data_IF_430593973457
#
_entry.id   IF_430593973457
#
_cell.length_a   1.000
_cell.length_b   1.000
_cell.length_c   1.000
_cell.angle_alpha   90.00
_cell.angle_beta   90.00
_cell.angle_gamma   90.00
#
_symmetry.space_group_name_H-M   'P 1'
#
loop_
_entity.id
_entity.type
_entity.pdbx_description
1 polymer ?
#
# COMPACT_ATOMS: atom_id res chain seq x y z
N UNK A 1 4.64 -10.24 4.05
CA UNK A 1 5.26 -9.26 4.20
C UNK A 1 6.09 -9.05 5.45
N UNK A 2 5.50 -8.94 6.59
CA UNK A 2 5.63 -8.96 7.94
C UNK A 2 6.46 -10.55 8.29
N UNK A 3 6.63 -11.53 7.70
CA UNK A 3 7.30 -12.68 7.76
C UNK A 3 8.46 -12.24 6.94
N UNK A 4 8.23 -11.97 5.82
CA UNK A 4 9.32 -11.73 5.30
C UNK A 4 10.34 -10.37 5.63
N UNK A 5 10.01 -9.44 6.43
CA UNK A 5 10.41 -8.43 7.38
C UNK A 5 11.19 -9.01 8.75
N UNK A 6 10.49 -10.06 9.29
CA UNK A 6 10.71 -11.07 10.15
C UNK A 6 11.61 -11.75 10.31
N UNK A 7 12.16 -12.57 8.91
CA UNK A 7 12.81 -13.28 8.40
C UNK A 7 14.18 -13.37 8.04
N UNK A 8 13.93 -11.33 7.64
CA UNK A 8 15.65 -11.10 7.65
C UNK A 8 16.59 -10.63 8.45
N UNK A 9 17.05 -11.20 9.02
CA UNK A 9 18.19 -11.50 9.65
C UNK A 9 18.94 -10.05 10.20
N UNK A 10 19.45 -9.57 8.68
CA UNK A 10 20.18 -8.49 8.63
C UNK A 10 18.95 -7.45 9.41
N UNK A 11 17.77 -6.38 9.00
CA UNK A 11 17.20 -5.65 10.26
C UNK A 11 17.16 -6.47 10.83
N UNK A 12 16.95 -7.64 11.70
CA UNK A 12 16.74 -8.01 13.24
C UNK A 12 17.76 -7.56 13.60
N UNK A 13 18.90 -7.97 13.78
CA UNK A 13 20.12 -7.68 13.96
C UNK A 13 20.83 -6.54 14.13
N UNK A 14 20.18 -5.52 13.01
CA UNK A 14 20.30 -3.81 13.04
C UNK A 14 19.70 -3.36 14.15
N UNK A 15 18.54 -3.66 14.20
CA UNK A 15 17.25 -3.18 15.20
C UNK A 15 17.95 -3.65 16.33
N UNK A 16 18.58 -4.79 16.92
CA UNK A 16 18.70 -5.71 18.08
C UNK A 16 20.20 -4.48 18.54
N UNK A 17 21.02 -4.80 18.07
CA UNK A 17 22.22 -3.14 18.12
C UNK A 17 21.54 -1.57 18.08
N UNK A 18 20.77 -1.64 17.49
CA UNK A 18 20.24 0.06 17.89
C UNK A 18 19.69 0.18 19.30
N UNK A 19 18.87 -0.64 19.41
CA UNK A 19 18.03 -1.01 21.36
C UNK A 19 19.39 -1.09 22.56
N UNK A 20 20.15 -2.10 21.96
CA UNK A 20 21.04 -2.31 22.75
C UNK A 20 22.13 -0.75 23.20
N UNK A 21 22.32 -0.54 22.16
CA UNK A 21 23.41 0.31 22.21
C UNK A 21 22.45 1.59 22.61
N UNK A 22 21.07 1.95 22.60
CA UNK A 22 20.17 2.94 23.22
C UNK A 22 20.01 2.76 24.61
N UNK A 23 20.81 1.34 25.28
CA UNK A 23 21.03 1.51 26.61
C UNK A 23 22.05 2.29 27.13
N UNK A 24 22.98 2.37 26.37
CA UNK A 24 24.91 3.01 26.48
C UNK A 24 24.27 4.15 27.22
N UNK A 25 23.35 5.13 26.81
CA UNK A 25 23.01 6.49 27.59
C UNK A 25 22.39 6.55 29.40
N UNK A 26 21.29 5.65 29.36
CA UNK A 26 21.07 5.49 30.78
C UNK A 26 22.09 4.87 31.62
N UNK A 27 23.09 3.53 31.45
CA UNK A 27 24.23 3.20 32.15
C UNK A 27 25.11 4.16 32.19
N UNK A 28 25.37 4.89 30.73
CA UNK A 28 26.46 6.11 31.19
C UNK A 28 26.58 6.84 32.91
N UNK A 29 25.21 7.43 32.51
CA UNK A 29 24.37 8.16 33.76
C UNK A 29 24.36 7.82 35.08
N UNK A 30 24.16 6.38 35.57
CA UNK A 30 24.30 5.91 36.53
C UNK A 30 25.29 5.73 36.88
N UNK A 31 26.67 5.20 35.92
CA UNK A 31 28.00 4.97 36.44
C UNK A 31 28.64 6.24 36.59
N UNK A 32 28.34 6.89 35.69
CA UNK A 32 29.08 8.48 36.23
C UNK A 32 28.58 8.97 37.45
N UNK A 33 27.47 9.28 37.77
CA UNK A 33 26.69 9.41 39.19
C UNK A 33 27.59 8.61 40.00
N UNK A 34 27.26 7.50 40.11
CA UNK A 34 27.99 6.89 41.29
C UNK A 34 29.90 6.62 41.32
N UNK A 35 30.11 6.66 40.24
CA UNK A 35 31.47 6.64 40.60
C UNK A 35 32.19 7.48 40.35
N UNK A 36 31.96 9.11 39.74
CA UNK A 36 32.43 10.17 39.47
C UNK A 36 32.21 10.85 40.77
N UNK A 37 30.36 11.25 41.04
CA UNK A 37 30.07 11.92 42.14
C UNK A 37 30.86 11.67 43.47
N UNK A 38 30.72 10.24 43.68
CA UNK A 38 31.16 9.89 44.55
C UNK A 38 32.32 9.58 45.52
N UNK A 39 32.80 8.82 44.08
CA UNK A 39 34.59 8.95 44.37
C UNK A 39 35.66 9.80 43.62
N UNK A 40 35.15 10.89 42.97
CA UNK A 40 36.27 11.83 42.31
C UNK A 40 37.12 10.94 40.85
N UNK A 41 36.82 9.91 40.62
CA UNK A 41 37.40 9.28 39.34
C UNK A 41 37.41 9.64 38.42
N UNK A 42 38.43 11.19 38.10
CA UNK A 42 38.67 11.90 36.61
C UNK A 42 38.40 10.81 35.22
N UNK A 43 39.42 9.22 35.70
CA UNK A 43 39.87 9.29 34.66
C UNK A 43 38.69 7.90 34.00
N UNK A 44 37.61 7.65 35.09
CA UNK A 44 36.68 6.98 34.40
C UNK A 44 35.61 7.31 34.05
N UNK A 45 35.27 8.79 34.25
CA UNK A 45 34.70 9.92 33.68
C UNK A 45 34.94 9.85 32.12
N UNK A 46 35.94 9.91 31.80
CA UNK A 46 36.61 10.24 30.64
C UNK A 46 36.39 9.26 29.75
N UNK A 47 36.26 8.07 30.57
CA UNK A 47 36.59 6.83 29.78
C UNK A 47 35.42 6.02 28.91
N UNK A 48 34.25 6.52 30.27
CA UNK A 48 32.74 6.47 30.33
C UNK A 48 31.89 7.10 28.91
N UNK A 49 32.73 8.46 28.98
CA UNK A 49 31.63 9.32 28.09
C UNK A 49 32.46 9.16 26.93
N UNK A 50 33.84 8.99 26.51
CA UNK A 50 34.38 8.37 24.96
C UNK A 50 33.14 7.41 24.72
N UNK A 51 33.39 6.07 25.64
CA UNK A 51 32.24 4.76 25.38
C UNK A 51 30.59 4.65 24.75
N UNK A 52 30.51 6.19 25.55
CA UNK A 52 28.93 6.53 25.36
C UNK A 52 28.83 6.94 23.89
N UNK A 53 30.10 8.17 23.68
CA UNK A 53 30.48 8.61 22.37
C UNK A 53 30.32 7.76 21.46
N UNK A 54 30.99 6.68 21.19
CA UNK A 54 31.19 5.58 20.08
C UNK A 54 29.96 5.03 19.95
N UNK A 55 29.64 4.18 21.20
CA UNK A 55 28.10 3.62 21.71
C UNK A 55 27.08 4.40 20.44
N UNK A 56 26.79 5.57 21.06
CA UNK A 56 25.80 6.91 19.88
C UNK A 56 26.11 6.87 18.41
N UNK A 57 27.59 6.76 18.31
CA UNK A 57 27.77 6.94 16.51
C UNK A 57 27.37 5.41 16.05
N UNK A 58 27.73 4.53 16.39
CA UNK A 58 27.25 3.21 15.99
C UNK A 58 25.42 3.28 16.24
N UNK A 59 24.67 3.28 17.02
CA UNK A 59 23.61 3.55 16.97
C UNK A 59 23.16 4.47 15.81
N UNK A 60 23.93 5.64 15.56
CA UNK A 60 23.25 6.22 14.19
C UNK A 60 23.21 5.91 13.28
N UNK A 61 24.95 5.00 13.14
CA UNK A 61 25.17 3.98 11.80
C UNK A 61 24.28 3.09 11.54
N UNK A 62 24.05 2.14 12.60
CA UNK A 62 22.82 1.45 12.62
C UNK A 62 21.50 1.88 12.13
N UNK A 63 20.94 2.67 12.57
CA UNK A 63 20.21 3.70 11.97
C UNK A 63 20.02 4.31 10.23
N UNK A 64 21.28 4.40 10.48
CA UNK A 64 20.94 4.87 8.69
C UNK A 64 21.35 3.53 8.01
N UNK A 65 22.07 2.92 8.35
CA UNK A 65 22.26 1.57 7.33
C UNK A 65 20.64 1.07 7.47
N UNK A 66 20.04 0.55 8.62
CA UNK A 66 19.04 -0.07 8.53
C UNK A 66 17.57 0.96 7.61
N UNK A 67 17.64 2.17 8.06
CA UNK A 67 17.14 3.35 6.08
C UNK A 67 17.18 2.76 5.13
N UNK A 68 18.65 2.54 4.95
CA UNK A 68 19.29 2.43 3.57
C UNK A 68 18.73 0.90 2.96
N UNK A 69 19.03 -0.30 4.04
CA UNK A 69 18.50 -1.20 3.46
C UNK A 69 16.78 -1.50 3.04
N UNK A 70 16.32 -0.82 4.10
CA UNK A 70 14.85 -0.91 4.28
C UNK A 70 14.06 -0.08 2.59
N UNK A 71 15.38 1.45 2.45
CA UNK A 71 14.98 1.48 1.05
C UNK A 71 15.20 1.07 -0.11
N UNK A 72 16.84 0.44 -0.20
CA UNK A 72 16.79 -0.58 -1.23
C UNK A 72 15.92 -1.68 -1.57
N UNK A 73 15.31 -2.62 -0.37
CA UNK A 73 15.16 -3.48 -0.86
C UNK A 73 13.12 -3.16 -0.91
N UNK A 74 13.24 -1.90 -0.68
CA UNK A 74 11.43 -1.18 -0.97
C UNK A 74 11.29 -1.24 -2.34
N UNK A 75 12.84 -0.58 -3.06
CA UNK A 75 13.46 -0.49 -4.53
C UNK A 75 13.37 -1.29 -5.57
N UNK A 76 14.23 -2.43 -4.75
CA UNK A 76 14.73 -3.70 -5.48
C UNK A 76 12.68 -4.66 -5.64
N UNK A 77 12.24 -4.72 -4.81
CA UNK A 77 10.52 -5.11 -4.84
C UNK A 77 9.51 -4.49 -5.58
N UNK A 78 10.13 -3.50 -5.90
CA UNK A 78 9.45 -2.49 -7.15
C UNK A 78 9.96 -3.13 -8.20
N UNK A 79 11.43 -2.99 -8.33
CA UNK A 79 11.41 -3.27 -9.56
C UNK A 79 12.06 -5.00 -10.05
N UNK A 80 12.03 -5.97 -9.54
CA UNK A 80 12.06 -7.23 -9.75
C UNK A 80 10.50 -7.61 -10.04
N UNK A 81 9.56 -6.85 -10.02
CA UNK A 81 7.68 -6.79 -10.63
C UNK A 81 7.00 -7.61 -9.98
N UNK A 82 7.18 -8.02 -8.27
CA UNK A 82 6.54 -8.57 -7.78
C UNK A 82 5.18 -7.77 -7.62
N UNK A 83 5.10 -6.39 -7.67
CA UNK A 83 4.22 -5.48 -8.36
C UNK A 83 3.68 -5.62 -9.61
N UNK A 84 4.12 -5.77 -10.51
CA UNK A 84 4.04 -6.58 -11.66
C UNK A 84 2.99 -7.22 -11.98
N UNK A 85 3.77 -8.79 -11.32
CA UNK A 85 3.16 -9.92 -11.17
C UNK A 85 2.11 -10.07 -10.68
N UNK A 86 1.97 -9.11 -9.59
CA UNK A 86 0.53 -9.40 -9.00
C UNK A 86 -0.45 -8.03 -9.91
N UNK A 87 -0.15 -7.32 -11.24
CA UNK A 87 -0.97 -7.19 -12.01
C UNK A 87 -1.13 -7.52 -12.97
N UNK A 88 0.20 -8.57 -13.77
CA UNK A 88 0.23 -9.76 -14.45
C UNK A 88 -0.96 -10.56 -13.97
N UNK A 89 -1.24 -11.11 -13.20
CA UNK A 89 -2.15 -12.04 -12.15
C UNK A 89 -3.59 -11.46 -12.41
N UNK A 90 -3.63 -10.42 -12.51
CA UNK A 90 -4.90 -9.58 -12.83
C UNK A 90 -4.88 -10.06 -14.30
N UNK A 91 -6.08 -10.79 -14.30
CA UNK A 91 -6.43 -11.68 -15.39
C UNK A 91 -7.21 -10.70 -16.53
N UNK A 92 -6.61 -10.31 -17.15
CA UNK A 92 -6.89 -9.03 -18.46
C UNK A 92 -7.83 -10.31 -19.88
N UNK A 93 -7.86 -10.71 -19.19
CA UNK A 93 -9.26 -12.14 -19.71
C UNK A 93 -10.31 -11.48 -19.00
N UNK A 94 -10.45 -11.41 -17.89
CA UNK A 94 -11.33 -11.37 -17.71
C UNK A 94 -12.84 -10.15 -18.50
N UNK A 95 -14.03 -10.42 -18.43
CA UNK A 95 -14.78 -9.99 -19.58
C UNK A 95 -15.19 -8.53 -19.24
N UNK A 96 -14.81 -7.55 -18.12
CA UNK A 96 -15.03 -6.68 -17.46
C UNK A 96 -14.12 -5.62 -17.29
N UNK A 97 -13.37 -5.17 -18.33
CA UNK A 97 -12.00 -4.08 -18.02
C UNK A 97 -12.53 -2.83 -17.46
N UNK A 98 -14.02 -2.76 -16.94
CA UNK A 98 -14.03 -1.61 -16.22
C UNK A 98 -13.81 -1.84 -14.73
N UNK A 99 -13.49 -2.65 -14.19
CA UNK A 99 -12.66 -2.94 -13.32
C UNK A 99 -11.04 -2.83 -12.86
N UNK A 100 -10.87 -2.47 -14.09
CA UNK A 100 -9.08 -2.39 -14.32
C UNK A 100 -8.79 -1.19 -13.74
N UNK A 101 -9.25 0.14 -13.59
CA UNK A 101 -8.36 1.15 -13.03
C UNK A 101 -8.47 1.15 -11.58
N UNK A 102 -9.44 0.71 -10.98
CA UNK A 102 -9.91 -0.06 -9.44
C UNK A 102 -8.47 -0.68 -9.14
N UNK A 103 -8.81 -1.97 -10.14
CA UNK A 103 -7.99 -2.77 -9.38
C UNK A 103 -6.11 -2.30 -9.99
N UNK A 104 -5.91 -1.96 -10.44
CA UNK A 104 -4.70 -1.26 -10.39
C UNK A 104 -4.23 -0.20 -9.19
N UNK A 105 -5.42 0.83 -9.35
CA UNK A 105 -5.00 1.44 -7.78
C UNK A 105 -5.21 1.08 -6.75
N UNK A 106 -6.05 -0.48 -6.36
CA UNK A 106 -5.69 -1.52 -5.50
C UNK A 106 -4.34 -1.56 -4.84
N UNK A 107 -4.01 -2.26 -6.09
CA UNK A 107 -2.84 -2.75 -6.17
C UNK A 107 -1.53 -2.04 -5.46
N UNK A 108 -1.31 -0.47 -6.26
CA UNK A 108 -0.75 0.71 -6.19
C UNK A 108 -0.77 1.16 -4.92
N UNK A 109 -2.44 1.03 -4.48
CA UNK A 109 -2.23 1.23 -3.01
C UNK A 109 -1.89 0.90 -1.68
N UNK A 110 -1.52 -0.71 -2.16
CA UNK A 110 -1.31 -1.96 -1.33
C UNK A 110 -0.09 -1.82 -1.04
N UNK A 111 0.87 -1.48 -2.06
CA UNK A 111 2.45 -1.12 -2.52
C UNK A 111 2.45 0.07 -1.80
N UNK A 112 2.47 1.30 -1.86
CA UNK A 112 2.15 2.30 -1.29
C UNK A 112 2.05 2.62 -0.12
N UNK A 113 1.42 1.92 0.46
CA UNK A 113 0.59 1.77 2.13
C UNK A 113 2.00 0.96 3.11
N UNK A 114 3.15 0.90 2.35
CA UNK A 114 4.32 0.10 3.24
C UNK A 114 5.08 1.67 3.90
N UNK A 115 4.16 2.78 4.99
CA UNK A 115 5.45 3.66 5.43
C UNK A 115 6.63 3.51 6.18
N UNK A 116 7.37 3.74 5.77
CA UNK A 116 9.07 3.38 6.54
C UNK A 116 9.10 3.51 7.91
N UNK A 117 8.09 4.25 8.50
CA UNK A 117 7.75 4.67 10.30
C UNK A 117 7.18 3.70 10.78
N UNK A 118 6.31 3.24 10.18
CA UNK A 118 5.19 1.75 10.09
C UNK A 118 5.97 0.33 10.08
N UNK A 119 7.71 0.00 9.35
CA UNK A 119 8.39 -0.71 9.17
C UNK A 119 9.85 -0.93 10.34
N UNK A 120 9.97 0.45 10.73
CA UNK A 120 10.56 0.56 11.33
C UNK A 120 10.46 0.32 13.37
N UNK A 121 8.72 0.80 13.35
CA UNK A 121 8.07 0.92 14.38
C UNK A 121 7.77 -0.48 14.66
N UNK A 122 7.35 -1.69 13.85
CA UNK A 122 7.37 -3.21 13.73
C UNK A 122 8.63 -3.92 14.52
N UNK A 123 9.89 -3.44 13.77
CA UNK A 123 11.13 -3.73 14.31
C UNK A 123 11.09 -3.02 16.08
N UNK A 124 11.01 -2.01 16.17
CA UNK A 124 11.60 -1.62 17.39
C UNK A 124 10.68 -1.68 18.79
N UNK A 125 9.09 -2.37 18.15
CA UNK A 125 8.31 -2.47 19.33
C UNK A 125 8.82 -3.67 20.24
N UNK A 126 9.27 -5.04 19.67
CA UNK A 126 9.84 -5.96 20.47
C UNK A 126 10.71 -5.68 21.79
N UNK A 127 11.64 -4.82 21.08
CA UNK A 127 12.53 -4.02 22.14
C UNK A 127 11.92 -3.06 23.30
N UNK A 128 11.02 -2.68 23.44
CA UNK A 128 9.98 -2.04 24.18
C UNK A 128 9.95 -2.64 25.20
N UNK A 129 9.65 -3.94 25.19
CA UNK A 129 9.60 -4.66 26.30
C UNK A 129 10.99 -4.88 27.04
N UNK A 130 11.83 -4.85 26.35
CA UNK A 130 13.92 -5.20 27.38
C UNK A 130 13.56 -3.59 28.09
N UNK A 131 13.43 -2.76 27.32
CA UNK A 131 13.37 -1.43 28.25
C UNK A 131 11.98 -1.27 29.29
N UNK A 132 11.39 -1.93 29.28
CA UNK A 132 10.09 -2.36 30.39
C UNK A 132 10.89 -3.00 31.27
N UNK A 133 11.20 -4.18 31.34
CA UNK A 133 12.33 -4.80 32.03
C UNK A 133 13.33 -4.30 32.76
N UNK A 134 14.26 -3.37 32.14
CA UNK A 134 14.97 -2.79 32.85
C UNK A 134 14.50 -1.85 33.96
N UNK A 135 13.78 -1.09 33.46
CA UNK A 135 12.96 -0.17 34.16
C UNK A 135 12.19 -0.87 35.35
N UNK A 136 11.47 -2.06 35.68
CA UNK A 136 11.25 -3.11 36.49
C UNK A 136 12.40 -3.49 37.42
N UNK A 137 13.51 -3.85 36.96
CA UNK A 137 14.98 -4.06 37.72
C UNK A 137 15.44 -2.92 38.28
N UNK A 138 15.36 -1.38 38.25
CA UNK A 138 15.63 -0.58 38.76
C UNK A 138 14.73 0.08 39.76
N UNK A 139 12.93 -0.03 39.59
CA UNK A 139 11.98 0.54 40.14
C UNK A 139 11.02 -0.43 40.13
N UNK A 140 10.19 -1.11 40.95
CA UNK A 140 8.80 -1.89 40.29
C UNK A 140 7.46 -0.71 40.20
N UNK A 141 8.09 0.05 41.06
CA UNK A 141 6.95 1.34 41.38
C UNK A 141 7.06 2.02 39.99
N UNK A 142 8.11 2.02 39.91
CA UNK A 142 8.00 3.33 38.13
C UNK A 142 7.54 2.64 37.11
N UNK A 143 8.06 1.01 36.84
CA UNK A 143 7.30 -0.07 36.14
C UNK A 143 5.93 0.07 36.37
N UNK A 144 5.48 0.04 36.99
CA UNK A 144 4.36 -0.03 37.55
C UNK A 144 3.30 1.43 36.63
N UNK A 145 3.77 2.17 37.41
CA UNK A 145 3.33 3.79 36.98
C UNK A 145 3.17 3.84 35.20
N UNK A 146 4.49 3.50 34.74
CA UNK A 146 4.96 3.37 33.14
C UNK A 146 3.87 2.72 32.02
N UNK A 147 3.41 1.16 33.01
CA UNK A 147 2.62 0.06 32.29
C UNK A 147 1.13 0.91 32.23
N UNK A 148 0.75 1.58 32.97
CA UNK A 148 -0.23 2.20 33.44
C UNK A 148 -0.62 3.34 32.61
N UNK A 149 0.02 3.90 32.39
CA UNK A 149 0.45 5.44 31.64
C UNK A 149 0.43 5.06 30.29
N UNK A 150 0.97 4.23 29.82
CA UNK A 150 1.34 2.90 28.18
C UNK A 150 -0.31 2.40 28.20
N UNK A 151 -0.60 1.75 29.00
CA UNK A 151 -2.26 1.46 28.60
C UNK A 151 -3.22 2.08 28.00
N UNK A 152 -3.30 3.16 29.10
CA UNK A 152 -4.26 4.16 28.85
C UNK A 152 -3.72 5.07 27.21
N UNK A 153 -2.43 5.25 27.39
CA UNK A 153 -2.09 6.27 25.88
C UNK A 153 -2.78 4.91 24.46
N UNK A 154 -2.44 3.43 24.84
CA UNK A 154 -3.08 2.47 23.98
C UNK A 154 -4.72 2.88 23.88
N UNK A 155 -5.02 2.75 24.31
CA UNK A 155 -6.95 3.01 25.00
C UNK A 155 -7.05 3.99 23.50
N UNK A 156 -6.36 5.65 24.02
CA UNK A 156 -6.68 7.14 23.38
C UNK A 156 -6.46 6.39 22.46
N UNK A 157 -4.72 5.48 21.79
CA UNK A 157 -4.78 5.99 20.82
C UNK A 157 -5.48 4.85 19.43
N UNK A 158 -6.30 3.78 20.39
CA UNK A 158 -7.59 3.06 19.60
C UNK A 158 -8.33 3.24 19.12
N UNK A 159 -8.88 4.29 20.05
CA UNK A 159 -10.30 4.99 20.01
C UNK A 159 -9.86 6.41 18.79
N UNK A 160 -8.55 6.66 18.42
CA UNK A 160 -8.63 7.63 17.31
C UNK A 160 -8.36 7.09 16.44
N UNK A 161 -7.46 5.82 16.36
CA UNK A 161 -7.16 4.98 14.76
C UNK A 161 -8.52 4.45 14.58
N UNK A 162 -9.66 4.37 15.27
CA UNK A 162 -10.47 3.69 14.80
C UNK A 162 -11.35 4.91 13.98
N UNK A 163 -11.58 5.70 14.88
CA UNK A 163 -12.07 6.90 14.21
C UNK A 163 -11.52 7.81 12.47
N UNK A 164 -10.27 7.24 12.59
CA UNK A 164 -9.11 7.50 11.61
C UNK A 164 -9.71 6.96 9.99
N UNK A 165 -10.11 5.71 10.16
CA UNK A 165 -10.43 4.35 9.17
C UNK A 165 -11.53 4.98 8.16
N UNK A 166 -12.75 5.65 8.68
CA UNK A 166 -13.75 6.15 7.64
C UNK A 166 -13.03 7.01 6.65
N UNK A 167 -12.41 8.53 7.34
CA UNK A 167 -11.78 9.61 6.60
C UNK A 167 -10.79 9.15 5.80
N UNK A 168 -9.96 7.59 5.82
CA UNK A 168 -9.23 7.26 5.20
C UNK A 168 -9.64 6.70 3.74
N UNK A 169 -10.71 5.76 4.06
CA UNK A 169 -11.45 5.75 2.96
C UNK A 169 -12.21 6.59 2.12
N UNK A 170 -12.94 7.28 2.75
CA UNK A 170 -13.68 8.43 2.07
C UNK A 170 -12.33 9.22 1.30
N UNK A 171 -10.95 9.32 2.06
CA UNK A 171 -9.95 10.47 1.33
C UNK A 171 -9.28 9.42 -0.39
N UNK A 172 -9.63 8.22 -0.33
CA UNK A 172 -8.91 7.92 -1.41
C UNK A 172 -9.94 7.57 -2.57
N UNK A 173 -10.96 7.18 -2.24
CA UNK A 173 -12.09 7.77 -3.31
C UNK A 173 -12.64 8.95 -3.68
N UNK A 174 -12.21 10.10 -2.71
CA UNK A 174 -12.44 11.80 -3.16
C UNK A 174 -11.10 11.85 -3.96
N UNK A 175 -10.09 11.09 -3.97
CA UNK A 175 -8.64 11.47 -4.75
C UNK A 175 -8.76 10.97 -6.16
N UNK A 176 -9.67 10.01 -6.30
CA UNK A 176 -9.50 9.36 -7.36
C UNK A 176 -10.91 10.19 -8.31
N UNK A 177 -11.52 10.70 -7.49
CA UNK A 177 -12.95 11.80 -8.45
C UNK A 177 -12.03 12.87 -8.32
N UNK A 178 -11.43 13.54 -7.38
CA UNK A 178 -10.39 14.69 -7.93
C UNK A 178 -9.29 14.27 -9.20
N UNK A 179 -8.74 13.54 -9.17
CA UNK A 179 -8.24 13.09 -10.19
C UNK A 179 -8.85 13.21 -11.79
N UNK A 180 -10.66 12.20 -11.84
CA UNK A 180 -10.86 12.06 -12.68
C UNK A 180 -11.72 13.15 -13.25
N UNK A 181 -11.68 14.46 -12.50
CA UNK A 181 -11.91 15.74 -12.69
C UNK A 181 -10.90 16.55 -13.71
N UNK A 182 -9.98 16.57 -12.85
CA UNK A 182 -8.67 16.98 -13.31
C UNK A 182 -8.21 16.33 -15.00
N UNK A 183 -8.04 15.24 -14.88
CA UNK A 183 -7.81 14.26 -16.26
C UNK A 183 -9.20 15.03 -17.39
N UNK A 184 -10.30 14.93 -16.69
CA UNK A 184 -11.43 15.85 -17.80
C UNK A 184 -10.54 17.08 -18.19
N UNK A 185 -10.25 17.70 -17.52
CA UNK A 185 -10.41 19.56 -17.99
C UNK A 185 -9.09 19.16 -18.57
N UNK A 186 -7.85 18.22 -18.29
CA UNK A 186 -6.66 18.58 -18.97
C UNK A 186 -6.62 17.86 -20.58
N UNK A 187 -7.45 16.56 -20.66
CA UNK A 187 -7.71 15.58 -22.16
C UNK A 187 -8.92 16.06 -22.87
N UNK A 188 -9.93 17.28 -22.32
CA UNK A 188 -10.82 18.02 -23.01
C UNK A 188 -11.12 19.71 -23.07
N UNK A 189 -9.72 20.02 -23.28
CA UNK A 189 -9.50 21.34 -23.05
C UNK A 189 -9.69 22.39 -24.30
N UNK A 190 -9.18 21.41 -25.50
CA UNK A 190 -10.32 21.99 -26.90
C UNK A 190 -11.76 22.10 -26.90
N UNK A 191 -12.13 20.64 -26.17
CA UNK A 191 -13.40 21.00 -26.54
C UNK A 191 -14.21 22.05 -24.55
N UNK A 192 -13.86 22.30 -24.01
CA UNK A 192 -14.05 22.93 -22.72
C UNK A 192 -13.50 24.85 -23.10
N UNK A 193 -13.03 24.80 -24.40
CA UNK A 193 -12.91 26.37 -24.94
C UNK A 193 -14.12 26.94 -25.83
N UNK A 194 -14.24 25.57 -26.80
CA UNK A 194 -14.79 26.07 -27.48
C UNK A 194 -16.76 26.81 -26.80
N UNK A 195 -16.84 25.33 -25.94
CA UNK A 195 -18.14 25.69 -25.61
C UNK A 195 -17.70 26.91 -23.74
N UNK A 196 -16.68 27.40 -24.15
CA UNK A 196 -16.21 28.23 -22.81
C UNK A 196 -17.11 28.05 -21.26
N UNK A 197 -16.74 26.86 -21.23
CA UNK A 197 -17.09 25.52 -20.13
C UNK A 197 -16.66 25.72 -18.91
N UNK A 198 -15.47 26.39 -18.95
CA UNK A 198 -14.00 26.49 -18.43
C UNK A 198 -14.78 26.76 -16.97
N UNK A 199 -15.26 27.77 -16.54
CA UNK A 199 -15.77 27.93 -14.88
C UNK A 199 -16.72 27.18 -14.96
N UNK A 200 -17.53 26.52 -15.41
CA UNK A 200 -18.43 25.42 -14.88
C UNK A 200 -17.04 23.83 -14.62
N UNK A 201 -16.49 23.89 -15.23
CA UNK A 201 -15.33 22.28 -15.03
C UNK A 201 -14.73 22.64 -14.25
N UNK A 202 -14.04 24.03 -13.46
CA UNK A 202 -12.90 24.45 -12.61
C UNK A 202 -13.98 24.46 -11.33
N UNK A 203 -15.32 24.82 -11.19
CA UNK A 203 -16.01 24.85 -10.23
C UNK A 203 -16.24 23.52 -9.86
N UNK A 204 -16.46 22.37 -10.47
CA UNK A 204 -16.83 20.77 -10.13
C UNK A 204 -15.34 20.42 -9.91
N UNK A 205 -14.39 20.56 -10.58
CA UNK A 205 -12.46 20.04 -9.87
C UNK A 205 -12.84 20.67 -8.51
N UNK A 206 -12.77 21.66 -8.21
CA UNK A 206 -12.89 22.78 -6.95
C UNK A 206 -13.71 22.06 -5.76
N UNK A 207 -14.71 21.68 -6.07
CA UNK A 207 -15.51 21.40 -5.19
C UNK A 207 -14.96 19.34 -4.80
N UNK A 208 -14.21 18.77 -5.84
CA UNK A 208 -13.64 17.25 -5.45
C UNK A 208 -12.67 17.46 -5.34
N UNK A 209 -11.89 18.48 -5.20
CA UNK A 209 -10.20 18.71 -4.63
C UNK A 209 -10.93 19.44 -3.11
N UNK A 210 -11.44 20.27 -3.03
CA UNK A 210 -11.96 20.77 -1.47
C UNK A 210 -12.22 19.46 -0.66
N UNK A 211 -13.19 18.71 -1.21
CA UNK A 211 -14.02 17.02 -0.39
C UNK A 211 -12.54 16.62 -0.27
N UNK A 212 -11.93 16.37 -1.16
CA UNK A 212 -10.32 15.60 -0.28
C UNK A 212 -9.69 16.04 0.57
N UNK A 213 -9.08 17.68 0.34
CA UNK A 213 -8.48 18.36 1.30
C UNK A 213 -8.78 18.27 2.68
N UNK A 214 -10.36 18.18 2.59
CA UNK A 214 -11.46 18.26 4.19
C UNK A 214 -10.71 17.11 4.83
N UNK A 215 -11.13 15.96 3.79
CA UNK A 215 -10.56 14.30 4.41
C UNK A 215 -9.07 14.80 4.63
N UNK A 216 -8.30 14.73 3.99
CA UNK A 216 -7.10 14.99 4.28
C UNK A 216 -6.52 15.79 6.01
N UNK A 217 -7.28 16.79 5.99
CA UNK A 217 -6.89 17.41 7.36
C UNK A 217 -7.26 16.65 8.16
N UNK A 218 -8.74 16.26 8.06
CA UNK A 218 -9.77 15.35 9.32
C UNK A 218 -8.46 13.87 9.82
N UNK A 219 -7.50 13.35 8.50
CA UNK A 219 -6.42 12.59 8.68
C UNK A 219 -5.20 13.25 9.66
N UNK A 220 -5.27 14.21 8.88
CA UNK A 220 -4.02 15.04 9.71
C UNK A 220 -3.91 15.45 11.01
N UNK A 221 -5.30 16.14 11.40
CA UNK A 221 -5.62 16.70 12.73
C UNK A 221 -5.21 15.21 13.54
N UNK A 222 -6.09 13.99 13.24
CA UNK A 222 -6.30 12.95 14.24
C UNK A 222 -4.64 12.67 14.36
N UNK A 223 -3.76 12.52 13.27
CA UNK A 223 -2.65 11.98 13.96
C UNK A 223 -1.42 13.24 14.56
N UNK A 224 -2.13 14.16 14.74
CA UNK A 224 -1.10 15.57 15.52
C UNK A 224 -1.94 14.83 16.81
N UNK A 225 -3.25 14.82 17.19
CA UNK A 225 -3.92 14.34 18.40
C UNK A 225 -3.64 13.59 18.99
N UNK A 226 -3.29 12.22 18.08
CA UNK A 226 -1.97 11.13 18.50
C UNK A 226 -1.12 11.64 19.56
N UNK A 227 -0.30 12.57 18.67
CA UNK A 227 1.03 12.92 19.04
C UNK A 227 1.21 13.83 20.35
N UNK A 228 0.08 14.62 20.23
CA UNK A 228 0.11 15.40 21.50
C UNK A 228 -0.74 14.88 23.16
N UNK A 229 -1.50 13.64 22.55
CA UNK A 229 -1.75 12.51 23.92
C UNK A 229 -0.66 11.66 24.29
N UNK A 230 0.11 11.21 23.45
CA UNK A 230 1.25 10.34 23.58
C UNK A 230 2.33 11.20 24.33
N UNK A 231 2.52 12.69 23.74
CA UNK A 231 3.33 13.26 24.66
C UNK A 231 3.08 14.10 25.98
N UNK A 232 1.32 14.06 26.45
CA UNK A 232 0.97 14.35 27.41
C UNK A 232 0.79 13.51 28.04
N UNK A 233 0.86 12.03 28.06
CA UNK A 233 1.41 10.58 28.70
C UNK A 233 1.93 10.30 28.85
N UNK A 234 3.39 10.75 28.36
CA UNK A 234 4.30 10.38 28.79
C UNK A 234 5.19 11.58 29.81
N UNK A 235 4.60 13.06 29.78
CA UNK A 235 5.01 13.58 30.41
C UNK A 235 4.78 13.63 31.84
N UNK A 236 3.05 12.96 31.66
CA UNK A 236 2.54 12.51 33.32
C UNK A 236 3.40 11.54 33.64
N UNK A 237 3.14 10.53 33.00
CA UNK A 237 4.34 9.34 33.23
C UNK A 237 5.34 9.67 34.15
N UNK A 238 6.42 10.67 33.32
CA UNK A 238 7.87 11.32 33.43
C UNK A 238 7.54 11.71 35.26
N UNK A 239 6.68 12.78 35.21
CA UNK A 239 6.28 13.39 36.37
C UNK A 239 5.87 12.48 37.48
N UNK A 240 5.40 11.40 37.33
CA UNK A 240 4.42 10.33 38.60
C UNK A 240 6.29 9.51 38.71
N UNK A 241 6.58 9.04 38.20
CA UNK A 241 8.23 8.48 38.08
C UNK A 241 9.11 9.37 38.89
N UNK A 242 9.31 10.56 38.43
CA UNK A 242 10.08 11.33 39.32
C UNK A 242 9.92 11.42 40.73
N UNK A 243 8.53 11.59 41.22
CA UNK A 243 7.72 11.54 42.18
C UNK A 243 8.10 10.39 43.01
N UNK A 244 7.58 9.08 42.50
CA UNK A 244 7.78 8.27 43.42
C UNK A 244 9.43 8.06 42.99
N UNK A 245 10.21 7.97 42.69
CA UNK A 245 11.73 7.68 42.74
C UNK A 245 12.30 8.51 43.37
N UNK A 246 11.70 9.91 43.89
CA UNK A 246 12.08 11.23 44.83
C UNK A 246 11.82 10.53 46.02
N UNK A 247 11.33 9.76 46.36
CA UNK A 247 10.50 9.57 47.76
C UNK A 247 11.52 7.99 48.13
N UNK A 248 11.46 7.24 46.99
CA UNK A 248 12.82 6.24 47.30
C UNK A 248 14.00 6.55 47.74
N UNK A 249 14.66 7.92 46.57
CA UNK A 249 15.77 8.19 47.04
C UNK A 249 15.85 8.66 48.05
N UNK A 250 15.02 9.18 49.08
CA UNK A 250 14.99 9.36 50.35
C UNK A 250 15.09 8.48 51.34
N UNK A 251 14.14 7.42 51.05
CA UNK A 251 14.01 6.27 52.11
C UNK A 251 15.29 5.89 52.12
N UNK A 252 16.37 6.08 51.26
CA UNK A 252 17.48 5.30 50.76
C UNK A 252 17.35 4.11 50.01
N UNK A 253 16.10 3.87 49.26
CA UNK A 253 16.11 2.61 48.65
C UNK A 253 16.27 2.67 47.32
N UNK A 254 16.82 4.06 46.71
CA UNK A 254 16.99 4.56 45.47
C UNK A 254 18.27 5.60 45.13
N UNK A 255 19.02 5.34 44.21
CA UNK A 255 20.08 6.11 43.97
C UNK A 255 19.35 7.21 42.67
N UNK A 256 19.91 8.72 43.07
CA UNK A 256 19.67 9.81 42.32
C UNK A 256 19.95 9.76 40.69
N UNK A 257 21.52 8.80 40.63
CA UNK A 257 21.92 7.93 39.14
C UNK A 257 20.65 7.61 38.98
N UNK A 258 20.08 6.17 39.24
CA UNK A 258 19.00 5.86 38.95
C UNK A 258 17.33 6.22 38.80
N UNK A 259 17.12 7.34 38.99
CA UNK A 259 16.00 8.11 38.77
C UNK A 259 16.29 9.38 37.62
N UNK A 260 17.45 9.34 37.72
CA UNK A 260 18.13 10.12 36.17
C UNK A 260 17.50 9.03 34.39
N UNK A 261 18.35 7.69 35.05
CA UNK A 261 18.45 6.57 34.43
C UNK A 261 16.72 6.65 33.98
N UNK A 262 16.05 5.88 34.92
CA UNK A 262 14.61 5.75 34.63
C UNK A 262 13.96 6.89 33.74
N UNK A 263 14.69 8.43 33.84
CA UNK A 263 13.38 9.42 33.10
C UNK A 263 14.47 9.32 31.38
N UNK A 264 15.36 8.73 31.14
CA UNK A 264 15.31 8.37 29.92
C UNK A 264 14.95 7.19 29.17
N UNK A 265 14.97 6.17 30.14
CA UNK A 265 14.34 5.03 29.98
C UNK A 265 13.21 5.14 29.40
N UNK A 266 12.28 5.99 30.18
CA UNK A 266 10.89 5.86 29.73
C UNK A 266 10.41 6.76 28.69
N UNK A 267 11.82 7.59 28.41
CA UNK A 267 11.14 8.53 27.07
C UNK A 267 11.60 7.58 25.76
N UNK A 268 12.57 6.27 26.09
CA UNK A 268 12.40 5.49 24.90
C UNK A 268 11.98 4.82 24.93
N UNK A 269 11.02 4.07 25.68
CA UNK A 269 10.19 2.93 26.07
C UNK A 269 8.59 3.56 25.56
N UNK A 270 8.80 4.67 25.67
CA UNK A 270 7.00 5.51 25.38
C UNK A 270 6.15 4.96 24.35
N UNK A 271 7.38 6.22 22.68
CA UNK A 271 7.17 5.84 21.68
C UNK A 271 6.88 5.25 21.26
N UNK A 272 7.69 3.88 20.74
CA UNK A 272 7.44 2.45 20.20
C UNK A 272 5.82 1.81 20.58
N UNK A 273 5.80 1.63 22.19
CA UNK A 273 4.64 1.37 22.49
C UNK A 273 3.37 1.74 22.36
N UNK A 274 3.20 3.13 22.62
CA UNK A 274 2.08 4.33 22.18
C UNK A 274 2.05 3.91 20.82
N UNK A 275 2.72 3.40 20.00
CA UNK A 275 2.76 3.28 17.99
C UNK A 275 1.83 1.99 17.85
N UNK A 276 1.95 0.88 18.99
CA UNK A 276 1.19 -0.65 18.71
C UNK A 276 -0.08 -0.56 18.14
N UNK A 277 -0.94 0.46 18.65
CA UNK A 277 -2.35 0.71 17.67
C UNK A 277 -2.16 0.72 16.39
N UNK A 278 -1.49 1.32 15.54
CA UNK A 278 -1.59 2.15 14.27
C UNK A 278 -0.79 0.61 13.88
N UNK A 279 -0.03 -0.37 14.06
CA UNK A 279 0.65 -1.08 13.72
C UNK A 279 -0.62 -2.36 13.43
N UNK A 280 -1.20 -2.80 14.67
CA UNK A 280 -2.19 -3.51 14.49
C UNK A 280 -3.58 -3.22 13.31
N UNK A 281 -3.39 -1.75 13.50
CA UNK A 281 -4.62 -1.45 12.49
C UNK A 281 -4.39 -1.41 11.16
N UNK A 282 -2.68 -1.52 10.69
CA UNK A 282 -2.37 -1.27 9.37
C UNK A 282 -2.13 -2.68 8.70
N UNK A 283 -1.97 -3.61 9.85
CA UNK A 283 -2.15 -5.21 9.46
C UNK A 283 -3.36 -5.58 9.18
N UNK A 284 -4.04 -5.23 9.79
CA UNK A 284 -5.64 -6.32 9.55
C UNK A 284 -6.46 -5.05 8.66
N UNK A 285 -6.17 -3.90 8.49
CA UNK A 285 -6.70 -3.21 6.84
C UNK A 285 -6.20 -3.77 5.73
N UNK A 286 -4.71 -4.19 5.65
CA UNK A 286 -4.32 -5.36 4.60
C UNK A 286 -4.23 -6.15 4.63
N UNK A 287 -4.73 -7.20 5.46
CA UNK A 287 -5.57 -8.35 5.29
C UNK A 287 -6.77 -8.69 4.62
N UNK A 288 -7.69 -7.98 5.15
CA UNK A 288 -9.01 -7.18 4.77
C UNK A 288 -8.72 -6.73 2.78
N UNK A 289 -7.62 -5.98 2.85
CA UNK A 289 -7.70 -5.85 1.81
C UNK A 289 -7.33 -6.66 0.61
N UNK A 290 -5.83 -7.50 0.87
CA UNK A 290 -5.88 -8.90 0.61
C UNK A 290 -6.97 -10.31 -0.30
N UNK A 291 -7.83 -9.91 1.19
CA UNK A 291 -8.59 -10.84 0.99
C UNK A 291 -9.83 -10.50 -0.14
N UNK A 292 -9.83 -9.08 -0.39
CA UNK A 292 -10.84 -8.80 -0.89
C UNK A 292 -10.14 -8.90 -2.44
N UNK A 293 -9.03 -8.56 -2.54
CA UNK A 293 -8.16 -8.75 -3.90
C UNK A 293 -8.14 -10.22 -4.03
N UNK A 294 -7.86 -11.15 -3.26
CA UNK A 294 -8.45 -12.96 -3.92
C UNK A 294 -9.97 -13.01 -4.32
N UNK A 295 -10.71 -12.43 -3.51
CA UNK A 295 -12.02 -12.55 -4.56
C UNK A 295 -12.36 -11.67 -5.26
N UNK A 296 -11.83 -11.08 -5.77
CA UNK A 296 -11.76 -10.12 -7.22
C UNK A 296 -10.65 -10.88 -8.39
N UNK A 297 -9.41 -11.29 -8.03
CA UNK A 297 -8.70 -12.40 -9.02
C UNK A 297 -9.62 -13.40 -9.02
N UNK A 298 -10.41 -14.14 -8.29
CA UNK A 298 -11.24 -15.17 -8.84
C UNK A 298 -11.95 -15.14 -9.85
N UNK A 299 -11.92 -14.62 -10.66
CA UNK A 299 -12.30 -14.84 -11.94
C UNK A 299 -11.66 -16.62 -12.67
N UNK A 300 -12.52 -17.41 -12.66
CA UNK A 300 -12.24 -18.82 -12.77
C UNK A 300 -10.78 -18.84 -14.16
N UNK A 301 -9.57 -18.35 -13.70
CA UNK A 301 -8.61 -19.26 -15.00
C UNK A 301 -9.29 -20.21 -15.43
N UNK A 302 -9.66 -19.78 -16.89
CA UNK A 302 -10.05 -21.24 -17.24
C UNK A 302 -9.14 -22.16 -17.65
N UNK A 303 -8.84 -23.26 -17.00
CA UNK A 303 -7.65 -24.08 -16.70
C UNK A 303 -7.44 -24.74 -17.76
N UNK A 304 -7.80 -24.95 -18.87
CA UNK A 304 -7.78 -25.44 -20.19
C UNK A 304 -7.86 -24.47 -21.43
N UNK A 305 -7.37 -23.48 -21.45
CA UNK A 305 -7.32 -22.80 -22.92
C UNK A 305 -6.33 -23.27 -23.76
N UNK A 306 -6.68 -24.40 -24.89
CA UNK A 306 -6.18 -24.89 -25.76
C UNK A 306 -5.50 -23.82 -26.67
N UNK A 307 -4.24 -23.96 -26.77
CA UNK A 307 -3.53 -23.52 -28.47
C UNK A 307 -3.73 -23.89 -29.50
N UNK A 308 -4.45 -23.75 -30.83
CA UNK A 308 -4.77 -24.69 -31.80
C UNK A 308 -3.66 -24.34 -32.65
N UNK A 309 -3.28 -25.82 -33.12
CA UNK A 309 -1.86 -25.75 -34.27
C UNK A 309 -1.74 -24.98 -35.28
N UNK A 310 -3.16 -24.88 -35.96
CA UNK A 310 -3.46 -24.00 -37.23
C UNK A 310 -4.64 -23.54 -37.19
N UNK A 311 -5.14 -22.59 -38.23
CA UNK A 311 -6.13 -21.35 -37.80
C UNK A 311 -6.26 -21.05 -39.67
N UNK A 312 -7.58 -21.49 -40.04
CA UNK A 312 -8.03 -21.58 -41.51
C UNK A 312 -8.64 -20.47 -41.67
N UNK A 313 -8.97 -19.88 -40.74
CA UNK A 313 -10.01 -18.30 -41.04
C UNK A 313 -11.23 -18.41 -40.82
N UNK A 314 -11.88 -19.79 -40.55
CA UNK A 314 -13.48 -19.92 -40.15
C UNK A 314 -14.03 -19.07 -39.26
N UNK A 315 -14.79 -18.39 -39.34
CA UNK A 315 -15.41 -17.82 -37.78
C UNK A 315 -17.19 -17.74 -38.26
N UNK A 316 -17.39 -18.58 -36.88
CA UNK A 316 -19.29 -18.92 -37.49
C UNK A 316 -19.94 -18.75 -36.11
N UNK A 317 -20.42 -17.81 -36.20
CA UNK A 317 -22.07 -17.50 -34.99
C UNK A 317 -22.82 -18.20 -35.32
N UNK A 318 -23.20 -19.33 -33.97
CA UNK A 318 -24.14 -19.90 -33.91
C UNK A 318 -25.55 -19.23 -32.98
N UNK A 319 -26.62 -18.89 -33.27
CA UNK A 319 -27.82 -18.50 -32.29
C UNK A 319 -27.13 -17.04 -31.01
N UNK A 320 -26.06 -16.52 -31.68
CA UNK A 320 -25.69 -15.73 -30.98
C UNK A 320 -26.49 -14.48 -30.55
N UNK A 321 -26.40 -14.12 -29.25
CA UNK A 321 -27.19 -12.59 -28.50
C UNK A 321 -26.42 -12.32 -27.42
N UNK A 322 -26.10 -10.71 -27.95
CA UNK A 322 -25.61 -9.85 -27.16
C UNK A 322 -26.19 -8.71 -25.95
N UNK A 323 -26.22 -8.61 -24.99
CA UNK A 323 -26.58 -7.42 -24.31
C UNK A 323 -25.42 -6.89 -23.62
N UNK A 324 -25.86 -5.47 -23.29
CA UNK A 324 -24.78 -4.68 -22.39
C UNK A 324 -25.11 -5.44 -20.77
N UNK A 325 -23.99 -5.14 -20.13
CA UNK A 325 -24.67 -4.82 -18.93
C UNK A 325 -25.09 -3.78 -18.35
N UNK A 326 -26.72 -3.52 -17.62
CA UNK A 326 -27.38 -3.12 -17.31
C UNK A 326 -28.21 -1.69 -18.43
N UNK A 327 -28.22 -3.28 -19.28
CA UNK A 327 -29.55 -2.45 -20.22
C UNK A 327 -30.22 -3.96 -20.27
N UNK A 328 -31.56 -3.44 -20.34
CA UNK A 328 -32.73 -4.50 -20.81
C UNK A 328 -33.05 -5.00 -21.84
N UNK A 329 -32.24 -4.37 -23.33
CA UNK A 329 -33.00 -4.31 -24.79
C UNK A 329 -31.34 -4.71 -25.13
N UNK A 330 -31.41 -6.03 -26.01
CA UNK A 330 -29.87 -7.11 -26.86
C UNK A 330 -29.84 -6.20 -28.03
N UNK A 331 -28.59 -5.90 -28.31
CA UNK A 331 -27.77 -5.62 -29.09
C UNK A 331 -28.92 -5.89 -30.43
N UNK A 332 -28.46 -7.24 -30.23
CA UNK A 332 -29.17 -8.36 -31.46
C UNK A 332 -29.04 -9.56 -30.87
N UNK A 333 -30.14 -10.39 -31.40
CA UNK A 333 -30.86 -11.65 -30.50
C UNK A 333 -30.84 -12.66 -32.29
N UNK A 334 -29.64 -14.15 -31.44
CA UNK A 334 -30.38 -15.53 -32.24
C UNK A 334 -29.82 -15.12 -33.97
N UNK A 335 -28.59 -14.17 -33.70
CA UNK A 335 -27.68 -13.85 -34.81
C UNK A 335 -26.93 -15.35 -35.30
N UNK A 336 -27.07 -15.83 -36.37
CA UNK A 336 -26.38 -16.76 -37.26
C UNK A 336 -25.38 -16.42 -38.13
N UNK A 337 -24.27 -16.46 -38.62
CA UNK A 337 -23.42 -16.27 -39.66
C UNK A 337 -22.21 -17.30 -39.49
N UNK A 338 -21.68 -17.24 -40.38
CA UNK A 338 -20.55 -18.13 -41.30
C UNK A 338 -19.49 -16.31 -41.88
N UNK A 339 -18.09 -16.69 -41.27
CA UNK A 339 -17.16 -15.90 -42.29
C UNK A 339 -16.35 -17.02 -42.61
N UNK A 340 -16.46 -16.90 -44.21
CA UNK A 340 -15.26 -18.16 -44.81
C UNK A 340 -14.42 -17.64 -45.02
N UNK A 341 -13.28 -18.38 -44.96
CA UNK A 341 -11.86 -18.41 -44.58
C UNK A 341 -11.76 -17.75 -46.13
N UNK A 342 -10.51 -16.77 -46.07
CA UNK A 342 -10.31 -16.11 -47.36
C UNK A 342 -11.16 -15.55 -47.99
N UNK A 343 -12.44 -14.83 -47.49
CA UNK A 343 -13.25 -14.31 -48.18
C UNK A 343 -13.50 -12.71 -47.65
N UNK A 344 -13.85 -12.15 -47.94
CA UNK A 344 -14.12 -10.38 -47.96
C UNK A 344 -15.55 -10.65 -47.61
N UNK A 345 -15.79 -10.16 -45.92
CA UNK A 345 -17.09 -9.89 -45.39
C UNK A 345 -17.47 -8.07 -45.43
N UNK A 346 -18.65 -7.41 -45.60
CA UNK A 346 -18.75 -6.43 -45.60
C UNK A 346 -20.13 -6.59 -44.23
N UNK A 347 -19.85 -6.00 -43.96
CA UNK A 347 -20.87 -5.45 -42.47
C UNK A 347 -21.74 -3.85 -42.44
N UNK A 348 -22.96 -3.35 -43.52
CA UNK A 348 -23.38 -2.58 -43.27
C UNK A 348 -24.91 -2.23 -42.16
N UNK A 349 -25.33 -0.90 -42.05
CA UNK A 349 -26.42 -0.69 -41.34
C UNK A 349 -25.73 0.31 -40.53
N UNK A 350 -27.38 1.31 -39.87
CA UNK A 350 -26.91 2.61 -39.29
C UNK A 350 -26.19 2.20 -37.88
N UNK A 351 -26.11 3.67 -37.39
CA UNK A 351 -25.94 3.31 -35.82
C UNK A 351 -26.12 3.30 -35.27
N UNK A 352 -25.50 2.46 -34.28
CA UNK A 352 -26.32 1.66 -32.79
C UNK A 352 -26.33 0.25 -33.45
N UNK A 353 -26.55 -0.06 -34.79
CA UNK A 353 -27.25 -1.28 -34.83
C UNK A 353 -26.54 -3.07 -34.34
N UNK A 354 -25.30 -2.60 -33.43
CA UNK A 354 -24.23 -3.75 -33.04
C UNK A 354 -22.94 -4.13 -34.14
N UNK A 355 -22.77 -3.52 -35.42
CA UNK A 355 -21.52 -3.58 -35.86
C UNK A 355 -20.15 -3.74 -34.98
N UNK A 356 -19.80 -2.60 -34.08
CA UNK A 356 -18.75 -2.79 -33.09
C UNK A 356 -19.03 -4.10 -32.13
N UNK A 357 -20.13 -3.77 -31.40
CA UNK A 357 -20.27 -5.17 -30.87
C UNK A 357 -20.11 -7.20 -31.41
N UNK A 358 -20.30 -6.89 -32.98
CA UNK A 358 -20.00 -7.97 -33.89
C UNK A 358 -18.27 -7.90 -33.73
N UNK A 359 -17.70 -6.92 -34.44
CA UNK A 359 -16.04 -6.82 -33.85
C UNK A 359 -15.66 -7.57 -32.65
N UNK A 360 -15.92 -6.63 -31.60
CA UNK A 360 -16.09 -7.12 -30.63
C UNK A 360 -15.73 -8.46 -29.82
N UNK A 361 -17.04 -9.13 -30.23
CA UNK A 361 -17.09 -10.55 -30.30
C UNK A 361 -15.73 -11.34 -30.95
N UNK A 362 -15.56 -11.10 -32.33
CA UNK A 362 -14.57 -11.87 -32.70
C UNK A 362 -13.34 -11.30 -32.50
N UNK A 363 -12.92 -10.24 -32.07
CA UNK A 363 -11.86 -9.75 -31.24
C UNK A 363 -11.79 -10.95 -29.83
N UNK A 364 -12.59 -11.41 -29.33
CA UNK A 364 -12.55 -11.91 -28.15
C UNK A 364 -12.56 -11.23 -26.80
N UNK A 365 -13.03 -9.59 -26.85
CA UNK A 365 -13.03 -8.57 -26.25
C UNK A 365 -14.28 -9.18 -25.36
N UNK A 366 -15.67 -9.61 -25.76
CA UNK A 366 -16.72 -9.85 -24.69
C UNK A 366 -16.53 -11.13 -25.55
N UNK A 367 -17.58 -12.28 -24.48
CA UNK A 367 -18.17 -13.12 -24.71
C UNK A 367 -19.50 -12.82 -24.85
N UNK A 368 -19.92 -13.57 -25.34
CA UNK A 368 -22.00 -14.14 -25.95
C UNK A 368 -22.82 -14.24 -24.46
N UNK A 369 -23.98 -13.14 -24.79
CA UNK A 369 -24.97 -13.54 -23.68
C UNK A 369 -25.40 -14.33 -23.58
N UNK A 370 -25.49 -15.07 -24.79
CA UNK A 370 -26.09 -16.39 -24.96
C UNK A 370 -25.38 -16.86 -26.65
N UNK A 371 -25.86 -18.62 -27.33
CA UNK A 371 -25.33 -18.98 -28.42
C UNK A 371 -23.43 -19.02 -28.46
N UNK A 372 -23.05 -19.54 -29.44
CA UNK A 372 -21.34 -19.58 -29.36
C UNK A 372 -20.88 -18.95 -30.63
N UNK A 373 -19.81 -18.44 -29.97
CA UNK A 373 -18.61 -17.80 -31.45
C UNK A 373 -17.85 -19.25 -31.56
N UNK A 374 -17.67 -19.71 -32.96
CA UNK A 374 -16.92 -20.80 -33.21
C UNK A 374 -15.62 -20.28 -34.18
N UNK A 375 -14.26 -20.14 -33.78
CA UNK A 375 -13.23 -20.82 -34.24
C UNK A 375 -13.12 -22.02 -35.04
N UNK A 376 -12.70 -21.97 -36.31
CA UNK A 376 -12.55 -23.95 -36.93
C UNK A 376 -13.51 -24.59 -36.53
N UNK A 377 -14.54 -24.43 -35.92
CA UNK A 377 -15.46 -24.94 -35.33
C UNK A 377 -15.18 -25.69 -33.59
N UNK A 378 -13.97 -24.56 -33.68
CA UNK A 378 -13.91 -25.06 -31.73
C UNK A 378 -14.67 -23.65 -31.17
N UNK A 379 -15.48 -23.71 -29.72
CA UNK A 379 -15.88 -22.69 -28.99
C UNK A 379 -14.73 -21.78 -28.88
N UNK A 380 -14.80 -20.17 -29.07
CA UNK A 380 -13.36 -19.83 -28.70
C UNK A 380 -13.39 -19.55 -27.47
N UNK A 381 -14.58 -19.40 -26.12
CA UNK A 381 -14.75 -19.58 -25.34
C UNK A 381 -13.29 -20.79 -24.28
N UNK A 382 -13.47 -21.95 -25.39
CA UNK A 382 -12.00 -22.65 -25.31
C UNK A 382 -10.62 -23.01 -25.59
N UNK A 383 -10.61 -21.51 -26.26
CA UNK A 383 -9.18 -21.18 -27.09
C UNK A 383 -8.55 -20.07 -26.12
N UNK A 384 -7.33 -20.19 -26.15
CA UNK A 384 -6.65 -19.18 -25.61
C UNK A 384 -7.03 -17.72 -26.44
N UNK A 385 -7.34 -16.68 -25.45
CA UNK A 385 -7.52 -15.62 -26.13
C UNK A 385 -5.98 -14.73 -26.34
N UNK A 386 -5.19 -15.11 -25.49
CA UNK A 386 -3.56 -14.58 -26.32
C UNK A 386 -3.17 -14.98 -27.84
N UNK A 387 -3.48 -16.41 -27.53
CA UNK A 387 -3.17 -17.15 -28.86
C UNK A 387 -4.02 -16.71 -30.08
N UNK A 388 -5.25 -16.40 -29.67
CA UNK A 388 -6.18 -15.71 -31.00
C UNK A 388 -6.02 -14.38 -31.31
N UNK A 389 -5.84 -13.35 -30.53
CA UNK A 389 -5.39 -12.30 -30.59
C UNK A 389 -4.36 -12.01 -31.56
N UNK A 390 -3.17 -13.13 -31.67
CA UNK A 390 -2.12 -12.90 -32.52
C UNK A 390 -2.31 -14.06 -33.57
N UNK A 391 -3.13 -14.31 -33.89
CA UNK A 391 -4.25 -14.39 -35.54
C UNK A 391 -4.66 -13.69 -36.08
N UNK A 392 -4.92 -12.98 -35.37
CA UNK A 392 -5.81 -11.53 -36.19
C UNK A 392 -5.44 -10.46 -35.88
N UNK A 393 -5.66 -9.87 -37.09
CA UNK A 393 -5.61 -7.72 -36.78
C UNK A 393 -6.31 -6.82 -36.97
N UNK A 394 -6.71 -6.38 -35.94
CA UNK A 394 -7.99 -5.21 -35.67
C UNK A 394 -7.57 -3.69 -35.58
N UNK A 395 -8.17 -3.53 -36.56
CA UNK A 395 -8.13 -1.58 -36.81
C UNK A 395 -9.41 -0.98 -36.11
N UNK A 396 -9.67 -0.42 -34.91
CA UNK A 396 -10.61 0.39 -34.12
C UNK A 396 -10.78 1.80 -35.05
N UNK A 397 -12.15 1.51 -34.98
CA UNK A 397 -12.82 3.20 -35.68
C UNK A 397 -11.70 4.49 -34.92
N UNK A 398 -11.27 4.59 -33.67
CA UNK A 398 -10.43 5.22 -32.93
C UNK A 398 -9.64 4.58 -33.04
N UNK A 399 -8.45 4.50 -33.76
CA UNK A 399 -7.06 4.03 -33.03
C UNK A 399 -6.14 4.79 -31.87
N UNK A 400 -5.73 4.45 -30.89
CA UNK A 400 -5.17 4.69 -29.69
C UNK A 400 -3.73 4.51 -29.99
N UNK A 401 -2.76 5.29 -29.93
CA UNK A 401 -1.79 5.05 -29.96
C UNK A 401 -1.08 4.94 -27.96
N UNK A 402 0.17 4.07 -27.88
CA UNK A 402 0.61 4.23 -26.40
C UNK A 402 1.86 5.22 -26.40
N UNK A 403 1.94 5.80 -25.31
CA UNK A 403 2.44 7.31 -25.26
C UNK A 403 4.97 6.51 -25.39
N UNK A 404 4.56 6.76 -26.74
CA UNK A 404 6.03 5.48 -27.15
C UNK A 404 6.29 5.84 -28.32
N UNK A 405 7.54 5.91 -29.54
CA UNK A 405 7.72 5.61 -30.38
C UNK A 405 7.05 4.72 -31.53
N UNK A 406 6.81 5.01 -32.71
CA UNK A 406 5.94 4.64 -33.56
C UNK A 406 6.40 3.29 -33.59
N UNK A 407 7.81 3.26 -33.35
CA UNK A 407 8.65 1.49 -33.77
C UNK A 407 7.79 0.96 -33.01
N UNK A 408 7.95 1.07 -31.32
CA UNK A 408 7.69 0.71 -30.50
C UNK A 408 6.17 0.29 -30.12
N UNK A 409 5.27 1.25 -30.84
CA UNK A 409 4.04 1.08 -30.78
C UNK A 409 3.89 -0.16 -31.82
N UNK A 410 4.72 -0.41 -33.13
CA UNK A 410 4.31 -1.65 -33.93
C UNK A 410 4.79 -2.75 -33.27
N UNK A 411 6.64 -2.69 -32.61
CA UNK A 411 6.85 -3.77 -32.05
C UNK A 411 5.87 -3.93 -30.96
N UNK A 412 5.02 -3.54 -30.35
CA UNK A 412 4.10 -3.82 -29.40
C UNK A 412 2.95 -5.57 -29.85
N UNK A 413 2.77 -4.82 -31.16
CA UNK A 413 1.98 -5.85 -31.62
C UNK A 413 2.31 -6.83 -32.64
N UNK A 414 3.54 -6.84 -32.57
CA UNK A 414 4.86 -7.90 -33.30
C UNK A 414 6.01 -7.69 -32.84
N UNK A 415 6.24 -8.68 -31.88
CA UNK A 415 7.77 -8.43 -31.22
C UNK A 415 8.87 -8.69 -32.32
N UNK A 416 8.39 -9.74 -33.39
CA UNK A 416 9.29 -10.11 -34.34
C UNK A 416 9.30 -9.28 -35.70
N UNK A 417 8.63 -8.27 -35.38
CA UNK A 417 9.01 -7.17 -36.97
C UNK A 417 10.52 -7.16 -36.79
N UNK A 418 11.40 -7.07 -37.79
CA UNK A 418 12.74 -6.51 -38.43
C UNK A 418 12.57 -5.65 -39.17
#
# INVERSE_FOLDING_TARGET
TMNKLLTRADLLVSSLFINLLGLALPVYVIQSFTRYLSNGFDETLYALTLGVLVALLFEFSFKHYRLKSLIFKNSKSIEQGSFFDDINKINLNAPNLQGLPHRINAVKNSVLSVDLKSQTAILDAPYSFVYFFVIYLISPIAALIFFVMVLLALVANFSISEATTAPKKSFLRLTENARRAQKTILNKSSTIELFSNFKSQNKYWRQAENSRLREKIAIDSNAIKKQNLNTFFLFVAITLIVFTSAIEVFDGNLDISALIALNILVGRAFSPMASLPDLISHLISRRKNLDLDKMSIQSPARANSHKMKSYTGKVEFKAVSQSYPNQSVAVFSNLSFVFQPGSTTVITGGNSTGKTTIFNLIAGLFAPTSGLVLIDDVNMEQISREWWRHQIVAVPQEPEFFDDTILNNLLNINPNLS
#
